data_IF_579574940205
#
_entry.id   IF_579574940205
#
_cell.length_a   1.000
_cell.length_b   1.000
_cell.length_c   1.000
_cell.angle_alpha   90.00
_cell.angle_beta   90.00
_cell.angle_gamma   90.00
#
_symmetry.space_group_name_H-M   'P 1'
#
loop_
_entity.id
_entity.type
_entity.pdbx_description
1 polymer ?
#
# COMPACT_ATOMS: atom_id res chain seq x y z
N UNK A 1 -3.26 -13.58 10.77
CA UNK A 1 -3.46 -12.24 10.19
C UNK A 1 -4.58 -11.88 9.65
N UNK A 2 -5.63 -11.11 10.24
CA UNK A 2 -7.03 -11.03 9.42
C UNK A 2 -7.11 -9.55 8.80
N UNK A 3 -5.87 -8.27 8.97
CA UNK A 3 -6.15 -7.55 8.55
C UNK A 3 -4.45 -6.94 7.95
N UNK A 4 -3.95 -6.02 7.05
CA UNK A 4 -2.61 -5.73 6.66
C UNK A 4 -3.23 -4.87 6.51
N UNK A 5 -2.66 -3.61 7.30
CA UNK A 5 -2.48 -2.07 6.73
C UNK A 5 -1.28 -1.48 5.79
N UNK A 6 -1.29 -0.94 4.93
CA UNK A 6 -0.20 -0.16 4.02
C UNK A 6 -0.83 1.44 4.23
N UNK A 7 0.48 1.96 4.70
CA UNK A 7 0.69 3.47 4.67
C UNK A 7 0.64 3.95 3.06
N UNK A 8 -0.10 4.74 2.75
CA UNK A 8 0.06 5.30 1.19
C UNK A 8 0.52 7.12 1.30
N UNK A 9 0.79 7.20 0.29
CA UNK A 9 2.23 8.48 0.42
C UNK A 9 2.19 8.74 -1.36
N UNK A 10 1.33 10.13 -1.03
CA UNK A 10 1.52 10.61 -2.54
C UNK A 10 3.15 11.27 -2.96
N UNK A 11 3.49 11.17 -4.23
CA UNK A 11 4.68 11.26 -4.51
C UNK A 11 4.27 12.49 -5.96
N UNK A 12 4.77 13.98 -5.73
CA UNK A 12 4.33 14.60 -7.36
C UNK A 12 4.85 14.29 -8.35
N UNK A 13 6.10 13.18 -8.61
CA UNK A 13 6.87 12.90 -9.28
C UNK A 13 6.83 11.39 -9.56
N UNK A 14 6.10 10.14 -8.91
CA UNK A 14 6.27 9.04 -8.60
C UNK A 14 4.92 8.46 -8.20
N UNK A 15 3.64 9.60 -8.55
CA UNK A 15 2.70 8.65 -8.21
C UNK A 15 2.83 8.62 -6.54
N UNK A 16 2.22 7.13 -6.29
CA UNK A 16 1.67 6.69 -4.64
C UNK A 16 2.68 5.50 -4.74
N UNK A 17 3.29 5.87 -3.48
CA UNK A 17 3.77 4.72 -2.83
C UNK A 17 3.38 4.23 -1.00
N UNK A 18 3.23 2.82 -1.22
CA UNK A 18 2.78 1.91 -0.25
C UNK A 18 3.48 1.49 0.65
N UNK A 19 3.81 1.39 1.50
CA UNK A 19 4.36 0.74 2.61
C UNK A 19 3.61 0.16 3.44
N UNK A 20 3.62 -1.54 3.96
CA UNK A 20 3.13 -2.40 4.85
C UNK A 20 3.72 -1.89 6.53
N UNK A 21 2.60 -1.47 7.19
CA UNK A 21 3.12 -1.76 8.44
C UNK A 21 3.18 -2.77 9.16
N UNK A 22 4.94 -2.93 9.90
CA UNK A 22 5.02 -4.31 10.62
C UNK A 22 5.32 -5.31 9.36
N UNK A 23 5.18 -5.05 7.84
CA UNK A 23 5.76 -6.38 6.93
C UNK A 23 7.07 -5.56 6.36
N UNK A 24 7.98 -6.16 5.67
CA UNK A 24 8.63 -5.72 4.45
C UNK A 24 8.33 -6.03 3.17
N UNK A 25 7.31 -4.76 2.71
CA UNK A 25 6.45 -4.87 1.88
C UNK A 25 6.24 -3.48 1.26
N UNK A 26 6.97 -2.83 0.04
CA UNK A 26 6.73 -1.75 -0.20
C UNK A 26 6.44 -1.64 -1.76
N UNK A 27 5.13 -1.16 -2.41
CA UNK A 27 4.97 -1.31 -3.44
C UNK A 27 4.96 0.43 -4.13
N UNK A 28 4.64 0.42 -5.18
CA UNK A 28 4.76 1.96 -5.97
C UNK A 28 3.67 1.63 -7.38
N UNK A 29 3.07 3.03 -7.52
CA UNK A 29 2.40 2.83 -8.79
C UNK A 29 2.09 4.33 -9.27
N UNK A 30 1.79 4.81 -10.64
CA UNK A 30 1.71 6.05 -11.05
C UNK A 30 -0.01 6.45 -10.38
N UNK A 31 -0.85 5.12 -10.60
CA UNK A 31 -1.91 6.01 -9.40
C UNK A 31 -2.88 5.02 -8.72
N UNK A 32 -3.54 5.25 -8.15
CA UNK A 32 -4.44 4.71 -6.92
C UNK A 32 -5.16 2.99 -7.80
N UNK A 33 -5.65 3.06 -8.64
CA UNK A 33 -6.04 1.92 -8.94
C UNK A 33 -4.76 0.76 -9.76
N UNK A 34 -3.62 0.92 -10.03
CA UNK A 34 -2.58 0.52 -10.59
C UNK A 34 -2.07 0.29 -9.13
N UNK A 35 -2.29 1.13 -7.78
CA UNK A 35 -1.35 0.89 -6.69
C UNK A 35 -1.80 -0.16 -6.25
N UNK A 36 -3.12 -0.36 -6.03
CA UNK A 36 -4.27 -1.44 -5.34
C UNK A 36 -4.25 -2.81 -6.07
N UNK A 37 -3.30 -2.85 -7.04
CA UNK A 37 -3.36 -3.99 -7.70
C UNK A 37 -2.49 -4.68 -7.60
N UNK A 38 -0.65 -3.95 -7.39
CA UNK A 38 0.16 -4.01 -6.62
C UNK A 38 0.05 -4.25 -5.40
N UNK A 39 0.17 -4.03 -4.75
CA UNK A 39 -0.75 -4.01 -2.97
C UNK A 39 -1.12 -5.69 -3.01
N UNK A 40 -2.29 -5.80 -3.75
CA UNK A 40 -2.71 -7.43 -3.78
C UNK A 40 -1.72 -8.21 -4.29
N UNK A 41 -1.08 -7.96 -5.17
CA UNK A 41 0.30 -8.70 -5.84
C UNK A 41 1.14 -9.07 -4.67
N UNK A 42 1.40 -8.08 -3.96
CA UNK A 42 2.18 -7.96 -3.28
C UNK A 42 1.94 -8.66 -2.08
N UNK A 43 1.11 -8.81 -1.34
CA UNK A 43 0.49 -9.71 -0.33
C UNK A 43 0.66 -10.82 -0.78
N UNK A 44 -0.17 -11.58 -1.98
CA UNK A 44 -0.22 -12.53 -2.17
C UNK A 44 1.20 -13.17 -2.48
N UNK A 45 2.29 -12.42 -3.08
CA UNK A 45 3.49 -12.86 -2.98
C UNK A 45 4.38 -13.11 -1.60
N UNK A 46 3.97 -12.57 -0.87
CA UNK A 46 4.49 -12.35 0.51
C UNK A 46 3.96 -13.36 1.27
N UNK A 47 2.51 -13.47 1.26
CA UNK A 47 1.63 -14.75 1.76
C UNK A 47 1.24 -15.71 1.37
N UNK A 48 1.96 -16.75 0.39
CA UNK A 48 1.67 -17.03 -0.41
C UNK A 48 0.50 -18.60 0.13
N UNK A 49 0.36 -18.81 1.43
CA UNK A 49 -0.34 -19.75 1.97
C UNK A 49 -1.46 -18.96 2.23
N UNK A 50 -3.12 -19.10 1.56
CA UNK A 50 -4.24 -18.51 1.83
C UNK A 50 -4.69 -18.64 3.41
N UNK A 51 -4.27 -19.57 3.88
CA UNK A 51 -4.66 -19.78 5.32
C UNK A 51 -3.99 -18.46 6.26
N UNK A 52 -2.94 -18.27 5.96
CA UNK A 52 -1.79 -17.21 6.80
C UNK A 52 -2.24 -15.81 5.96
N UNK A 53 -2.54 -15.60 5.17
CA UNK A 53 -2.69 -14.70 4.11
C UNK A 53 -3.61 -13.31 5.31
N UNK A 54 -3.39 -12.24 5.00
CA UNK A 54 -4.86 -11.32 5.72
C UNK A 54 -5.61 -10.98 4.71
N UNK A 55 -6.76 -11.03 5.29
CA UNK A 55 -8.26 -11.16 4.47
C UNK A 55 -8.51 -9.99 4.03
N UNK A 56 -8.13 -8.95 4.52
CA UNK A 56 -8.28 -7.48 4.29
C UNK A 56 -7.34 -6.85 4.26
N UNK A 57 -6.69 -5.83 3.47
CA UNK A 57 -6.21 -4.94 3.12
C UNK A 57 -6.50 -3.57 2.90
N UNK A 58 -5.98 -2.87 4.20
CA UNK A 58 -6.42 -1.48 4.22
C UNK A 58 -5.41 -0.56 3.84
N UNK A 59 -5.73 0.66 3.37
CA UNK A 59 -4.90 1.66 2.68
C UNK A 59 -5.24 3.04 3.59
N UNK A 60 -3.84 3.09 4.13
CA UNK A 60 -4.19 4.42 4.67
C UNK A 60 -3.36 5.49 4.40
N UNK A 61 -4.45 6.15 3.22
CA UNK A 61 -3.42 7.25 2.46
C UNK A 61 -3.13 8.43 3.30
N UNK A 62 -2.23 9.13 3.28
CA UNK A 62 -1.92 10.59 3.53
C UNK A 62 -1.74 11.78 2.46
N UNK A 63 -2.66 12.70 2.64
CA UNK A 63 -2.03 14.11 1.68
C UNK A 63 -1.29 14.96 2.69
N UNK A 64 -0.19 15.48 1.77
CA UNK A 64 -0.14 16.83 2.03
C UNK A 64 -0.39 17.69 1.37
N UNK A 65 -0.42 19.20 1.84
CA UNK A 65 -0.84 20.14 1.21
C UNK A 65 -0.07 21.59 1.89
N UNK A 66 0.56 21.86 0.19
CA UNK A 66 1.63 23.26 0.62
C UNK A 66 1.00 24.22 0.26
N UNK A 67 0.87 25.41 1.15
CA UNK A 67 0.32 26.63 0.60
C UNK A 67 1.02 27.54 1.28
N UNK A 68 1.09 29.03 0.67
CA UNK A 68 1.44 30.19 1.29
C UNK A 68 0.77 30.60 2.32
N UNK A 69 2.08 30.94 3.22
CA UNK A 69 1.04 31.61 4.52
C UNK A 69 1.03 33.25 4.03
#
# INVERSE_FOLDING_TARGET
MTEIIFLVESDNDSGYIAQALGESIITQADDLETLKKEVKDAVHCHFPDEELRPKTIRLHIVQEELFAS
#
